data_IF_868658771073
#
_entry.id   IF_868658771073
#
_cell.length_a   1.000
_cell.length_b   1.000
_cell.length_c   1.000
_cell.angle_alpha   90.00
_cell.angle_beta   90.00
_cell.angle_gamma   90.00
#
_symmetry.space_group_name_H-M   'P 1'
#
loop_
_entity.id
_entity.type
_entity.pdbx_description
1 polymer ?
#
# COMPACT_ATOMS: atom_id res chain seq x y z
N UNK A 1 24.41 -5.87 22.17
CA UNK A 1 23.45 -6.52 21.79
C UNK A 1 22.39 -5.33 20.99
N UNK A 2 22.34 -4.52 21.89
CA UNK A 2 21.35 -2.91 21.12
C UNK A 2 21.22 -3.31 19.60
N UNK A 3 22.86 -2.95 19.54
CA UNK A 3 22.48 -2.49 17.88
C UNK A 3 22.36 -3.16 16.77
N UNK A 4 22.69 -4.71 17.23
CA UNK A 4 22.02 -5.82 16.48
C UNK A 4 20.85 -5.94 16.24
N UNK A 5 20.20 -5.61 17.64
CA UNK A 5 18.30 -5.65 17.26
C UNK A 5 18.01 -4.18 16.57
N UNK A 6 19.32 -2.99 16.54
CA UNK A 6 18.40 -2.20 15.79
C UNK A 6 18.09 -2.16 14.59
N UNK A 7 19.79 -2.83 13.69
CA UNK A 7 19.50 -2.97 12.42
C UNK A 7 18.46 -4.46 12.02
N UNK A 8 18.94 -5.21 12.96
CA UNK A 8 17.58 -6.24 12.69
C UNK A 8 16.11 -5.38 12.36
N UNK A 9 15.74 -4.76 13.11
CA UNK A 9 14.73 -4.03 13.23
C UNK A 9 14.53 -3.01 11.64
N UNK A 10 15.49 -2.37 11.14
CA UNK A 10 15.74 -1.32 9.60
C UNK A 10 16.00 -2.44 8.61
N UNK A 11 16.41 -3.67 8.80
CA UNK A 11 15.87 -4.93 7.85
C UNK A 11 14.69 -5.52 7.92
N UNK A 12 14.48 -5.77 8.86
CA UNK A 12 13.00 -6.59 9.40
C UNK A 12 12.12 -5.27 8.40
N UNK A 13 11.82 -4.18 8.40
CA UNK A 13 11.04 -2.78 7.98
C UNK A 13 10.95 -2.80 6.28
N UNK A 14 12.33 -3.39 6.35
CA UNK A 14 12.15 -3.15 4.07
C UNK A 14 11.70 -4.26 4.13
N UNK A 15 12.44 -5.38 4.79
CA UNK A 15 11.25 -6.79 4.17
C UNK A 15 9.40 -6.70 4.54
N UNK A 16 9.13 -6.06 5.38
CA UNK A 16 8.47 -5.75 5.63
C UNK A 16 7.57 -4.71 4.68
N UNK A 17 8.01 -3.85 4.10
CA UNK A 17 7.60 -3.25 3.08
C UNK A 17 7.24 -3.47 1.98
N UNK A 18 8.37 -4.44 1.63
CA UNK A 18 8.46 -4.98 0.51
C UNK A 18 7.09 -6.37 0.39
N UNK A 19 7.26 -6.67 1.04
CA UNK A 19 6.07 -7.59 1.50
C UNK A 19 4.69 -7.41 1.28
N UNK A 20 4.22 -6.23 1.94
CA UNK A 20 3.91 -5.41 1.91
C UNK A 20 2.95 -5.10 0.78
N UNK A 21 3.89 -4.63 -0.17
CA UNK A 21 3.95 -4.01 -1.28
C UNK A 21 3.22 -5.20 -2.67
N UNK A 22 3.69 -6.20 -2.54
CA UNK A 22 3.57 -7.36 -3.09
C UNK A 22 2.02 -7.97 -3.05
N UNK A 23 1.54 -8.26 -1.83
CA UNK A 23 0.24 -8.51 -1.04
C UNK A 23 -0.28 -7.48 -1.34
N UNK A 24 -0.20 -6.40 -0.91
CA UNK A 24 -1.50 -5.42 -1.41
C UNK A 24 -1.79 -5.02 -2.85
N UNK A 25 -0.38 -4.98 -3.94
CA UNK A 25 -0.34 -5.37 -5.38
C UNK A 25 -2.07 -6.39 -5.41
N UNK A 26 -1.73 -7.70 -4.72
CA UNK A 26 -2.09 -8.91 -5.55
C UNK A 26 -3.87 -8.24 -4.78
N UNK A 27 -3.94 -8.04 -3.77
CA UNK A 27 -5.33 -8.04 -3.10
C UNK A 27 -6.44 -6.93 -3.47
N UNK A 28 -5.28 -6.31 -3.74
CA UNK A 28 -6.26 -4.74 -4.35
C UNK A 28 -6.16 -4.42 -5.83
N UNK A 29 -5.37 -5.48 -6.48
CA UNK A 29 -4.94 -5.19 -8.11
C UNK A 29 -4.56 -3.57 -8.12
N UNK A 30 -3.68 -3.27 -7.64
CA UNK A 30 -3.26 -1.83 -7.42
C UNK A 30 -1.54 -2.38 -8.16
N UNK A 31 -1.43 -1.20 -9.13
CA UNK A 31 0.14 -1.53 -9.68
C UNK A 31 1.15 -1.06 -8.21
N UNK A 32 2.29 -2.07 -8.41
CA UNK A 32 3.56 -1.72 -7.33
C UNK A 32 3.72 -0.40 -7.19
N UNK A 33 3.81 0.23 -8.32
CA UNK A 33 4.69 1.97 -8.47
C UNK A 33 3.71 2.78 -7.87
N UNK A 34 2.48 2.70 -7.40
CA UNK A 34 1.66 3.33 -7.26
C UNK A 34 1.60 3.24 -5.35
N UNK A 35 1.85 2.10 -5.07
CA UNK A 35 1.71 1.50 -3.48
C UNK A 35 3.24 2.09 -3.12
N UNK A 36 4.14 1.63 -3.81
CA UNK A 36 5.85 1.79 -3.55
C UNK A 36 6.07 3.46 -2.78
N UNK A 37 5.10 4.34 -3.56
CA UNK A 37 5.00 6.22 -3.36
C UNK A 37 4.36 6.50 -1.88
N UNK A 38 3.29 5.58 -1.38
CA UNK A 38 2.34 5.32 -0.09
C UNK A 38 2.61 4.92 1.34
N UNK A 39 3.68 3.52 0.68
CA UNK A 39 4.20 2.88 1.69
C UNK A 39 5.39 3.63 2.43
N UNK A 40 5.83 4.43 3.47
CA UNK A 40 6.75 4.85 4.15
C UNK A 40 7.40 4.27 5.39
N UNK A 41 8.57 4.01 5.47
CA UNK A 41 9.39 3.47 6.76
C UNK A 41 9.72 4.42 7.15
N UNK A 42 9.97 4.95 8.94
CA UNK A 42 9.97 5.77 9.59
C UNK A 42 10.85 4.95 10.42
N UNK A 43 12.02 5.60 10.75
CA UNK A 43 13.30 5.66 11.59
C UNK A 43 12.80 6.78 12.75
N UNK A 44 11.57 5.96 14.13
CA UNK A 44 11.84 7.03 15.01
C UNK A 44 12.49 6.67 16.25
N UNK A 45 13.24 7.27 16.82
CA UNK A 45 14.32 6.65 17.80
C UNK A 45 14.95 5.50 18.10
N UNK A 46 14.68 4.56 18.79
CA UNK A 46 14.42 3.24 19.01
C UNK A 46 12.97 2.53 18.41
N UNK A 47 11.83 2.88 17.43
CA UNK A 47 10.79 2.43 17.08
C UNK A 47 11.66 2.37 15.49
N UNK A 48 10.52 1.29 15.02
CA UNK A 48 10.78 1.47 13.65
C UNK A 48 9.04 1.48 12.89
N UNK A 49 8.48 2.92 12.64
CA UNK A 49 7.15 2.53 12.24
C UNK A 49 6.94 2.40 10.82
N UNK A 50 6.57 1.83 10.30
CA UNK A 50 5.89 1.40 9.16
C UNK A 50 4.43 2.07 9.03
N UNK A 51 4.48 3.42 8.06
CA UNK A 51 3.37 4.13 7.35
C UNK A 51 2.58 3.92 6.67
N UNK A 52 1.54 3.51 6.39
CA UNK A 52 0.88 2.97 5.39
C UNK A 52 0.33 4.38 4.63
N UNK A 53 0.10 4.72 3.67
CA UNK A 53 -0.56 6.01 2.77
C UNK A 53 -1.60 5.30 2.24
N UNK A 54 -2.47 5.17 3.41
CA UNK A 54 -3.99 4.05 2.91
C UNK A 54 -5.17 5.38 2.36
N UNK A 55 -4.33 6.41 2.00
CA UNK A 55 -5.36 7.62 1.32
C UNK A 55 -6.43 6.98 0.06
N UNK A 56 -7.62 7.13 -0.30
CA UNK A 56 -8.17 6.61 -1.50
C UNK A 56 -7.46 7.35 -2.60
N UNK A 57 -7.50 6.40 -3.77
CA UNK A 57 -6.92 6.67 -4.75
C UNK A 57 -7.45 6.97 -5.72
N UNK A 58 -7.21 8.36 -6.82
CA UNK A 58 -7.91 8.11 -7.94
C UNK A 58 -8.29 7.44 -8.73
N UNK A 59 -9.61 6.97 -8.72
CA UNK A 59 -9.88 5.62 -9.85
C UNK A 59 -9.21 5.92 -11.45
N UNK A 60 -8.71 6.90 -11.83
CA UNK A 60 -8.18 6.70 -13.32
C UNK A 60 -6.71 5.78 -13.25
N UNK A 61 -6.39 5.64 -11.10
CA UNK A 61 -4.79 4.50 -11.48
C UNK A 61 -5.25 3.42 -11.71
N UNK A 62 -6.53 2.72 -11.78
CA UNK A 62 -6.97 1.73 -11.77
C UNK A 62 -7.30 1.42 -13.27
N UNK A 63 -6.93 1.48 -14.26
CA UNK A 63 -6.94 1.66 -15.81
C UNK A 63 -8.54 1.21 -15.72
N UNK A 64 -9.26 2.21 -16.06
CA UNK A 64 -10.12 2.37 -15.88
C UNK A 64 -11.21 1.85 -17.01
N UNK A 65 -11.97 1.30 -17.62
CA UNK A 65 -12.88 1.55 -18.92
C UNK A 65 -14.01 1.51 -18.62
N UNK A 66 -14.60 2.35 -20.08
CA UNK A 66 -15.81 3.11 -20.06
C UNK A 66 -17.07 1.94 -20.34
N UNK A 67 -18.47 1.50 -19.31
CA UNK A 67 -18.98 0.35 -19.85
C UNK A 67 -20.29 1.22 -20.41
N UNK A 68 -21.08 1.09 -20.40
CA UNK A 68 -22.34 1.58 -21.26
C UNK A 68 -23.05 1.84 -19.77
N UNK A 69 -23.06 0.97 -18.34
CA UNK A 69 -23.84 1.53 -17.21
C UNK A 69 -22.71 2.00 -16.40
N UNK A 70 -21.40 2.41 -16.41
CA UNK A 70 -20.25 3.88 -16.17
C UNK A 70 -19.35 3.31 -16.42
N UNK A 71 -18.66 2.91 -15.50
CA UNK A 71 -16.90 2.71 -15.54
C UNK A 71 -16.36 1.77 -14.87
N UNK A 72 -15.69 0.62 -15.18
CA UNK A 72 -15.44 -0.40 -14.41
C UNK A 72 -13.93 -0.41 -14.42
N UNK A 73 -12.92 -0.56 -13.24
CA UNK A 73 -11.61 -0.45 -12.86
C UNK A 73 -11.27 -1.69 -12.35
N UNK A 74 -9.60 -1.97 -12.37
CA UNK A 74 -9.32 -2.99 -11.46
C UNK A 74 -9.64 -3.60 -10.12
N UNK A 75 -9.43 -4.64 -9.68
CA UNK A 75 -10.16 -5.44 -8.90
C UNK A 75 -11.41 -5.54 -8.55
N UNK A 76 -11.96 -5.76 -9.95
CA UNK A 76 -13.57 -5.92 -9.62
C UNK A 76 -14.55 -4.46 -9.56
N UNK A 77 -14.16 -3.39 -9.82
CA UNK A 77 -14.60 -2.48 -9.17
C UNK A 77 -15.41 -1.58 -10.20
N UNK A 78 -16.78 -1.58 -10.29
CA UNK A 78 -17.75 -0.48 -10.81
C UNK A 78 -18.53 0.80 -10.28
N UNK A 79 -18.37 1.28 -10.99
CA UNK A 79 -19.32 2.76 -10.55
C UNK A 79 -19.97 2.89 -11.63
N UNK A 80 -21.43 2.78 -11.47
CA UNK A 80 -22.59 3.24 -12.31
C UNK A 80 -22.74 4.68 -12.13
N UNK A 81 -23.03 5.10 -13.47
CA UNK A 81 -23.33 6.68 -13.80
C UNK A 81 -21.59 7.10 -13.69
N UNK A 82 -21.05 6.86 -13.74
CA UNK A 82 -19.16 7.29 -13.58
C UNK A 82 -19.11 7.18 -15.11
N UNK A 83 -18.50 8.70 -15.91
CA UNK A 83 -17.90 8.95 -17.13
C UNK A 83 -16.38 9.36 -17.21
N UNK A 84 -15.64 8.73 -18.09
CA UNK A 84 -14.11 8.86 -17.87
C UNK A 84 -14.11 10.19 -18.80
N UNK A 85 -13.30 11.46 -18.08
CA UNK A 85 -13.41 12.86 -19.17
C UNK A 85 -11.92 13.78 -18.70
N UNK A 86 -11.41 14.13 -19.49
CA UNK A 86 -10.16 15.04 -19.45
C UNK A 86 -10.41 16.59 -19.07
N UNK A 87 -10.37 16.99 -18.33
CA UNK A 87 -10.74 18.42 -17.68
C UNK A 87 -9.35 19.39 -17.35
N UNK A 88 -9.15 19.84 -17.99
CA UNK A 88 -7.60 21.18 -18.04
C UNK A 88 -6.45 20.42 -18.04
N UNK A 89 -6.55 19.13 -19.43
CA UNK A 89 -5.58 18.34 -19.19
C UNK A 89 -4.96 17.10 -18.75
N UNK A 90 -6.23 16.77 -17.68
CA UNK A 90 -5.91 15.82 -16.41
C UNK A 90 -7.27 14.94 -17.07
N UNK A 91 -7.13 13.59 -17.72
CA UNK A 91 -7.68 12.62 -17.82
C UNK A 91 -8.12 11.99 -15.92
N UNK A 92 -9.68 11.46 -15.86
CA UNK A 92 -9.96 11.37 -14.53
C UNK A 92 -11.45 10.59 -14.80
N UNK A 93 -11.73 10.18 -13.80
CA UNK A 93 -13.08 9.10 -13.32
C UNK A 93 -14.13 10.01 -13.11
N UNK A 94 -15.25 10.95 -13.56
CA UNK A 94 -16.12 11.65 -12.62
C UNK A 94 -17.73 10.80 -12.74
N UNK A 95 -18.28 11.46 -11.46
CA UNK A 95 -19.66 11.45 -11.56
C UNK A 95 -19.94 12.50 -10.98
N UNK A 96 -21.78 12.25 -11.64
CA UNK A 96 -22.66 13.68 -10.70
C UNK A 96 -23.33 13.19 -9.99
N UNK A 97 -22.97 14.85 -8.91
CA UNK A 97 -23.03 14.35 -7.17
C UNK A 97 -24.70 14.83 -6.71
N UNK A 98 -25.31 15.62 -8.13
CA UNK A 98 -25.99 16.56 -7.62
C UNK A 98 -27.04 17.22 -8.66
N UNK A 99 -27.71 18.10 -8.56
CA UNK A 99 -29.01 18.52 -10.03
C UNK A 99 -28.52 19.67 -10.35
N UNK A 100 -27.49 20.82 -9.43
CA UNK A 100 -27.09 22.11 -10.44
C UNK A 100 -26.31 21.82 -11.80
N UNK A 101 -25.95 22.95 -12.63
CA UNK A 101 -25.15 22.85 -13.58
C UNK A 101 -24.10 22.08 -13.61
N UNK A 102 -23.12 22.45 -13.13
CA UNK A 102 -21.67 21.08 -12.80
C UNK A 102 -21.40 20.30 -11.95
N UNK A 103 -22.63 19.72 -10.92
CA UNK A 103 -22.12 18.92 -9.95
C UNK A 103 -21.46 17.22 -10.21
N UNK A 104 -20.28 17.86 -10.57
CA UNK A 104 -19.29 16.62 -11.02
C UNK A 104 -17.99 16.18 -10.03
N UNK A 105 -17.91 15.08 -9.45
CA UNK A 105 -16.89 14.81 -8.77
C UNK A 105 -16.02 13.67 -8.98
N UNK A 106 -14.57 14.22 -8.79
CA UNK A 106 -13.77 12.95 -9.39
C UNK A 106 -14.11 12.01 -8.30
N UNK A 107 -13.90 10.57 -9.10
CA UNK A 107 -13.97 8.75 -8.25
C UNK A 107 -12.67 9.00 -7.72
N UNK A 108 -12.78 7.92 -6.08
CA UNK A 108 -11.43 7.53 -5.61
C UNK A 108 -11.98 6.19 -5.30
N UNK A 109 -11.32 5.31 -5.19
CA UNK A 109 -11.06 3.91 -4.63
C UNK A 109 -10.97 4.01 -3.41
N UNK A 110 -11.34 3.31 -2.44
CA UNK A 110 -10.93 2.73 -0.98
C UNK A 110 -9.68 2.28 -1.18
N UNK A 111 -9.25 2.58 -0.55
CA UNK A 111 -8.00 1.40 -0.37
C UNK A 111 -7.59 1.29 1.03
N UNK A 112 -8.55 1.84 2.42
CA UNK A 112 -7.91 1.84 3.78
C UNK A 112 -8.51 0.29 3.92
N UNK A 113 -9.65 0.17 4.29
CA UNK A 113 -10.57 -0.85 4.86
C UNK A 113 -9.90 -2.06 4.21
N UNK A 114 -9.68 -2.43 2.65
CA UNK A 114 -9.14 -3.86 3.00
C UNK A 114 -7.50 -3.83 2.66
N UNK A 115 -6.57 -2.93 2.60
CA UNK A 115 -5.58 -2.98 3.40
C UNK A 115 -5.03 -3.31 4.58
N UNK A 116 -5.91 -2.35 5.35
CA UNK A 116 -5.62 -3.00 6.75
C UNK A 116 -5.93 -4.88 7.53
N UNK A 117 -7.32 -4.73 6.95
CA UNK A 117 -7.00 -6.55 6.92
C UNK A 117 -6.28 -7.03 6.37
N UNK A 118 -5.93 -6.64 5.50
CA UNK A 118 -4.83 -7.60 4.61
C UNK A 118 -3.47 -7.32 5.25
N UNK A 119 -3.19 -6.43 6.04
CA UNK A 119 -1.62 -6.74 7.04
C UNK A 119 -1.78 -7.03 7.69
N UNK A 120 -3.15 -7.31 8.82
CA UNK A 120 -3.40 -7.70 9.99
C UNK A 120 -2.87 -9.43 9.87
N UNK A 121 -4.13 -9.87 8.82
CA UNK A 121 -4.47 -11.13 8.48
C UNK A 121 -3.16 -12.01 8.07
N UNK A 122 -2.29 -11.18 6.86
CA UNK A 122 -1.12 -12.03 5.97
C UNK A 122 -0.08 -11.88 6.19
N UNK A 123 0.11 -10.07 7.43
CA UNK A 123 1.36 -9.83 7.47
C UNK A 123 1.72 -10.06 8.85
N UNK A 124 1.29 -9.69 10.14
CA UNK A 124 1.09 -9.51 11.86
C UNK A 124 0.96 -10.99 12.29
N UNK A 125 -0.08 -11.61 12.00
CA UNK A 125 -0.34 -12.50 12.43
C UNK A 125 0.33 -13.48 11.98
N UNK A 126 1.50 -13.92 11.64
CA UNK A 126 1.97 -14.89 10.55
C UNK A 126 3.41 -15.71 10.97
N UNK A 127 3.50 -17.32 11.56
CA UNK A 127 4.91 -17.24 12.49
C UNK A 127 5.99 -16.96 11.33
N UNK A 128 5.34 -16.99 9.56
CA UNK A 128 6.43 -16.34 8.78
C UNK A 128 7.48 -15.01 9.62
N UNK A 129 6.76 -14.33 10.26
CA UNK A 129 7.19 -12.66 11.05
C UNK A 129 8.37 -12.89 11.82
N UNK A 130 7.72 -13.90 12.80
CA UNK A 130 8.69 -14.35 13.95
C UNK A 130 10.05 -15.00 13.73
N UNK A 131 9.88 -15.66 13.19
CA UNK A 131 10.84 -16.72 11.96
C UNK A 131 11.82 -16.11 11.42
N UNK A 132 11.51 -15.22 10.67
CA UNK A 132 12.30 -14.18 9.59
C UNK A 132 13.17 -13.71 10.81
N UNK A 133 12.59 -12.80 11.72
CA UNK A 133 12.84 -12.12 12.64
C UNK A 133 13.93 -12.74 13.43
N UNK A 134 13.84 -13.95 14.02
CA UNK A 134 14.61 -14.63 14.19
C UNK A 134 16.05 -14.88 13.49
N UNK A 135 15.56 -15.65 12.81
CA UNK A 135 17.11 -15.98 11.65
C UNK A 135 17.53 -14.60 11.11
N UNK A 136 16.58 -13.32 10.95
CA UNK A 136 18.08 -11.81 10.84
C UNK A 136 18.54 -11.41 12.39
N UNK A 137 18.14 -11.77 13.09
CA UNK A 137 18.74 -11.52 14.81
C UNK A 137 19.85 -12.09 14.74
N UNK A 138 19.81 -13.74 14.28
CA UNK A 138 20.47 -14.76 14.93
C UNK A 138 22.06 -14.43 14.19
N UNK A 139 21.88 -14.07 12.54
CA UNK A 139 22.63 -13.16 11.99
C UNK A 139 23.60 -12.45 12.27
N UNK A 140 22.49 -11.07 12.77
CA UNK A 140 23.29 -10.00 12.98
C UNK A 140 24.00 -10.15 14.31
N UNK A 141 23.59 -11.05 14.98
CA UNK A 141 24.18 -11.14 16.29
C UNK A 141 26.05 -11.62 15.87
N UNK A 142 25.79 -13.15 15.07
CA UNK A 142 26.73 -13.51 14.63
C UNK A 142 28.02 -12.75 13.83
N UNK A 143 27.49 -11.74 13.30
CA UNK A 143 28.57 -11.42 12.27
C UNK A 143 29.35 -10.31 13.55
N UNK A 144 28.38 -9.84 14.20
CA UNK A 144 29.01 -8.77 15.22
C UNK A 144 30.44 -9.42 16.36
N UNK A 145 29.54 -10.95 16.84
CA UNK A 145 30.93 -11.29 17.30
C UNK A 145 32.00 -11.69 16.77
N UNK A 146 32.14 -12.09 15.65
CA UNK A 146 32.88 -12.45 14.50
C UNK A 146 33.72 -11.53 14.27
N UNK A 147 33.52 -9.99 14.27
CA UNK A 147 34.31 -8.95 14.14
C UNK A 147 35.64 -8.20 15.12
N UNK A 148 36.77 -8.45 14.91
CA UNK A 148 37.26 -8.30 16.29
C UNK A 148 37.65 -6.78 16.53
N UNK A 149 37.55 -6.33 17.47
CA UNK A 149 37.42 -5.02 18.13
C UNK A 149 38.85 -4.19 17.65
#
# INVERSE_FOLDING_TARGET
MEQALRSTKVKMASWLRTRSIRGLSDSLKVQHKILRRRLRTYRLRDQMKLWYGLDPIPFIWLQPKATASGVRGAGGRHIKGAFIATVRGKRQVFKRVGTARYPVAVQKADMYAPSITYIQKNLMDTPTFAARFFALFEHELKWRTQTPI
#
